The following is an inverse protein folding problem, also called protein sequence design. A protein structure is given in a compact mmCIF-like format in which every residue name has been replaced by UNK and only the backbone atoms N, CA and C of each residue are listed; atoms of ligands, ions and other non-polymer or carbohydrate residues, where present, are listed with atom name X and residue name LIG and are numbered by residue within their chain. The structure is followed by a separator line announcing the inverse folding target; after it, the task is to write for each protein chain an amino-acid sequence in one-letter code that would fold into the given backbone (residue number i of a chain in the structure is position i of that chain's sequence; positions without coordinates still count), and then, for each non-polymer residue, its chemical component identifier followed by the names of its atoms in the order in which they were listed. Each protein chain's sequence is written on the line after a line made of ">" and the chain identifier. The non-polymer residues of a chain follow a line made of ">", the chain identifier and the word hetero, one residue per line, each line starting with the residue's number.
data_IF_261572159515
#
_entry.id   IF_261572159515
#
_cell.length_a   1.000
_cell.length_b   1.000
_cell.length_c   1.000
_cell.angle_alpha   90.00
_cell.angle_beta   90.00
_cell.angle_gamma   90.00
#
_symmetry.space_group_name_H-M   'P 1'
#
loop_
_entity.id
_entity.type
_entity.pdbx_description
1 polymer ?
#
# COMPACT_ATOMS: atom_id res chain seq x y z
N UNK A 1 -69.53 -31.49 -61.11
CA UNK A 1 -70.20 -32.11 -60.19
C UNK A 1 -68.74 -31.03 -59.10
N UNK A 2 -69.04 -30.06 -58.43
CA UNK A 2 -69.58 -29.02 -57.33
C UNK A 2 -68.96 -29.31 -56.25
N UNK A 3 -68.21 -28.84 -55.37
CA UNK A 3 -67.65 -28.89 -54.21
C UNK A 3 -67.52 -27.41 -53.83
N UNK A 4 -68.31 -26.25 -53.64
CA UNK A 4 -68.17 -25.30 -52.91
C UNK A 4 -67.12 -25.49 -51.66
N UNK A 5 -66.46 -24.20 -51.92
CA UNK A 5 -65.34 -23.76 -50.44
C UNK A 5 -66.13 -22.71 -49.82
N UNK A 6 -65.99 -22.99 -48.25
CA UNK A 6 -66.62 -22.19 -47.57
C UNK A 6 -65.65 -21.08 -47.10
N UNK A 7 -65.72 -19.51 -47.00
CA UNK A 7 -64.95 -19.03 -46.43
C UNK A 7 -65.04 -18.28 -45.43
N UNK A 8 -63.68 -18.10 -44.76
CA UNK A 8 -63.22 -18.20 -43.48
C UNK A 8 -63.53 -16.35 -43.14
N UNK A 9 -64.38 -15.69 -41.82
CA UNK A 9 -64.19 -14.38 -41.82
C UNK A 9 -63.35 -14.28 -40.54
N UNK A 10 -62.41 -13.57 -40.43
CA UNK A 10 -62.03 -12.77 -39.62
C UNK A 10 -60.49 -12.54 -38.46
N UNK A 11 -59.40 -12.59 -39.42
CA UNK A 11 -58.26 -12.30 -38.33
C UNK A 11 -58.10 -10.80 -38.31
N UNK A 12 -59.10 -10.42 -37.22
CA UNK A 12 -58.71 -9.11 -36.56
C UNK A 12 -57.25 -9.33 -35.72
N UNK A 13 -56.11 -8.92 -36.65
CA UNK A 13 -54.91 -8.77 -35.85
C UNK A 13 -55.01 -7.17 -34.64
N UNK A 14 -55.12 -7.61 -33.60
CA UNK A 14 -54.70 -6.57 -32.73
C UNK A 14 -53.38 -6.77 -32.88
N UNK A 15 -52.70 -5.17 -33.21
CA UNK A 15 -51.66 -4.33 -32.93
C UNK A 15 -51.04 -4.41 -31.55
N UNK A 16 -50.23 -5.10 -30.93
CA UNK A 16 -50.02 -5.30 -29.59
C UNK A 16 -48.89 -3.84 -29.48
N UNK A 17 -48.62 -2.73 -29.13
CA UNK A 17 -48.19 -1.79 -28.93
C UNK A 17 -47.29 -1.92 -27.72
N UNK A 18 -45.60 -2.58 -28.23
CA UNK A 18 -45.22 -2.35 -26.89
C UNK A 18 -44.79 -1.28 -26.69
N UNK A 19 -44.77 -0.98 -25.24
CA UNK A 19 -44.49 0.59 -24.60
C UNK A 19 -42.78 0.46 -24.91
N UNK A 20 -41.86 0.68 -25.84
CA UNK A 20 -40.44 0.77 -25.82
C UNK A 20 -40.02 2.07 -25.41
N UNK A 21 -40.65 3.31 -24.99
CA UNK A 21 -40.31 4.69 -24.52
C UNK A 21 -40.42 4.24 -22.75
N UNK A 22 -40.59 3.17 -22.35
CA UNK A 22 -40.83 3.27 -21.04
C UNK A 22 -39.30 3.45 -20.34
N UNK A 23 -38.31 2.76 -21.10
CA UNK A 23 -37.05 2.02 -20.36
C UNK A 23 -35.75 2.77 -20.55
N UNK A 24 -36.23 3.91 -21.70
CA UNK A 24 -34.98 5.23 -21.88
C UNK A 24 -35.42 6.54 -20.54
N UNK A 25 -36.61 6.30 -20.43
CA UNK A 25 -36.72 7.41 -18.97
C UNK A 25 -36.82 6.89 -17.47
N UNK A 26 -36.88 5.69 -17.11
CA UNK A 26 -36.66 5.12 -16.37
C UNK A 26 -35.31 5.07 -16.08
N UNK A 27 -34.30 4.54 -16.95
CA UNK A 27 -32.78 4.47 -17.09
C UNK A 27 -32.45 6.04 -16.81
N UNK A 28 -33.17 7.07 -17.53
CA UNK A 28 -32.65 8.05 -17.26
C UNK A 28 -33.20 9.24 -15.79
N UNK A 29 -33.89 8.79 -15.56
CA UNK A 29 -34.22 8.81 -13.63
C UNK A 29 -33.50 8.46 -12.77
N UNK A 30 -32.51 6.90 -13.29
CA UNK A 30 -32.49 6.40 -12.47
C UNK A 30 -30.50 7.42 -12.19
N UNK A 31 -30.24 7.41 -13.09
CA UNK A 31 -28.76 8.25 -13.29
C UNK A 31 -28.81 9.65 -12.88
N UNK A 32 -30.13 9.92 -13.15
CA UNK A 32 -30.15 11.63 -12.87
C UNK A 32 -29.97 11.47 -11.44
N UNK A 33 -30.74 10.13 -10.62
CA UNK A 33 -31.49 10.50 -8.93
C UNK A 33 -29.42 10.27 -8.91
N UNK A 34 -28.65 8.46 -9.20
CA UNK A 34 -27.55 8.77 -8.57
C UNK A 34 -26.33 10.01 -8.76
N UNK A 35 -26.51 10.78 -9.85
CA UNK A 35 -25.93 11.95 -9.92
C UNK A 35 -26.18 12.95 -8.93
N UNK A 36 -27.58 13.09 -8.95
CA UNK A 36 -27.46 14.07 -7.39
C UNK A 36 -27.31 13.54 -6.27
N UNK A 37 -27.59 12.44 -5.86
CA UNK A 37 -27.29 11.31 -4.31
C UNK A 37 -25.54 11.73 -4.49
N UNK A 38 -24.96 11.45 -5.43
CA UNK A 38 -23.49 11.51 -6.01
C UNK A 38 -22.78 13.43 -5.59
N UNK A 39 -23.75 14.51 -6.13
CA UNK A 39 -23.27 15.69 -6.34
C UNK A 39 -23.66 15.79 -4.38
N UNK A 40 -24.87 15.66 -4.11
CA UNK A 40 -25.56 15.99 -2.40
C UNK A 40 -24.48 15.48 -1.43
N UNK A 41 -23.71 14.36 -1.47
CA UNK A 41 -22.55 13.48 -1.03
C UNK A 41 -21.30 14.19 -1.24
N UNK A 42 -20.87 14.82 -2.10
CA UNK A 42 -19.97 15.78 -2.50
C UNK A 42 -19.61 16.97 -1.68
N UNK A 43 -21.09 17.71 -2.20
CA UNK A 43 -21.59 18.63 -0.96
C UNK A 43 -21.62 18.57 0.66
N UNK A 44 -22.47 17.80 0.61
CA UNK A 44 -22.14 17.38 2.39
C UNK A 44 -21.04 16.86 2.87
N UNK A 45 -19.93 16.60 2.57
CA UNK A 45 -18.42 16.38 2.33
C UNK A 45 -17.94 17.42 3.43
N UNK A 46 -17.15 16.63 4.92
CA UNK A 46 -16.39 17.60 5.19
C UNK A 46 -15.42 18.31 4.29
N UNK A 47 -14.99 19.87 4.98
CA UNK A 47 -13.61 20.33 3.99
C UNK A 47 -12.82 19.07 4.42
N UNK A 48 -11.84 19.10 3.12
CA UNK A 48 -10.49 18.33 3.77
C UNK A 48 -9.78 19.23 4.30
N UNK A 49 -9.00 18.41 5.38
CA UNK A 49 -8.06 19.16 6.33
C UNK A 49 -6.64 18.97 5.36
N UNK A 50 -6.35 20.25 5.30
CA UNK A 50 -4.77 20.19 4.53
C UNK A 50 -3.70 18.98 4.93
N UNK A 51 -2.96 18.48 4.36
CA UNK A 51 -1.94 17.31 4.46
C UNK A 51 -1.37 18.04 5.72
N UNK A 52 -0.78 17.12 6.35
CA UNK A 52 0.13 16.95 7.76
C UNK A 52 1.51 17.19 6.53
N UNK A 53 2.25 18.41 6.77
CA UNK A 53 3.85 18.59 6.05
C UNK A 53 4.76 18.73 7.83
N UNK A 54 6.31 18.01 7.30
CA UNK A 54 6.92 18.33 7.71
C UNK A 54 8.36 17.72 7.37
N UNK A 55 9.51 18.34 8.08
CA UNK A 55 10.79 17.37 8.40
C UNK A 55 10.86 15.83 8.67
N UNK A 56 11.88 15.16 7.86
CA UNK A 56 12.21 13.85 8.23
C UNK A 56 13.54 13.33 7.71
N UNK A 57 14.79 14.18 8.76
CA UNK A 57 16.11 14.11 8.26
C UNK A 57 16.42 15.37 7.56
N UNK A 58 17.87 14.75 7.23
CA UNK A 58 18.37 15.98 6.28
C UNK A 58 18.18 16.02 4.77
N UNK A 59 16.85 17.17 4.33
CA UNK A 59 17.05 17.07 3.04
C UNK A 59 15.83 16.33 2.41
N UNK A 60 15.24 15.89 3.76
CA UNK A 60 13.86 15.12 3.08
C UNK A 60 12.47 15.50 3.83
N UNK A 61 11.23 15.63 3.78
CA UNK A 61 10.04 16.04 4.26
C UNK A 61 8.98 15.26 3.96
N UNK A 62 8.44 15.14 4.81
CA UNK A 62 6.93 14.39 4.47
C UNK A 62 5.54 14.79 4.69
N UNK A 63 4.06 13.90 3.88
CA UNK A 63 3.20 14.59 3.87
C UNK A 63 2.57 13.69 4.32
N UNK A 64 1.06 13.91 4.95
CA UNK A 64 0.36 12.53 5.82
C UNK A 64 -1.01 13.76 5.12
N UNK A 65 -1.66 12.86 4.21
CA UNK A 65 -2.77 13.15 4.08
C UNK A 65 -3.65 12.02 5.04
N UNK A 66 -4.21 12.99 5.23
CA UNK A 66 -5.03 12.37 6.81
C UNK A 66 -6.55 11.90 6.54
N UNK A 67 -7.06 11.90 5.06
CA UNK A 67 -7.82 11.71 5.10
C UNK A 67 -7.71 10.20 4.30
N UNK A 68 -6.93 9.88 3.34
CA UNK A 68 -6.53 8.72 2.82
C UNK A 68 -5.27 7.99 3.51
N UNK A 69 -4.89 8.09 4.58
CA UNK A 69 -3.66 7.78 5.46
C UNK A 69 -2.61 7.46 4.60
N UNK A 70 -2.35 8.72 3.63
CA UNK A 70 -0.99 8.31 2.69
C UNK A 70 -0.34 9.22 3.39
N UNK A 71 0.52 8.47 3.83
CA UNK A 71 2.64 9.04 3.80
C UNK A 71 3.27 9.14 2.88
N UNK A 72 3.71 10.31 2.12
CA UNK A 72 4.73 9.98 1.25
C UNK A 72 6.26 10.77 1.88
N UNK A 73 6.70 10.33 1.45
CA UNK A 73 8.34 10.85 2.45
C UNK A 73 9.27 11.30 0.81
N UNK A 74 9.96 12.08 0.58
CA UNK A 74 10.65 13.02 -0.48
C UNK A 74 11.65 14.00 -0.23
N UNK A 75 12.82 13.97 -1.20
CA UNK A 75 13.70 14.88 -0.92
C UNK A 75 12.88 16.36 -0.68
N UNK A 76 13.44 17.46 0.11
CA UNK A 76 12.87 18.81 0.13
C UNK A 76 12.95 19.49 -0.99
N UNK A 77 14.20 19.63 -1.82
CA UNK A 77 14.32 20.04 -2.78
C UNK A 77 14.28 19.50 -4.40
N UNK A 78 14.21 18.37 -4.12
CA UNK A 78 13.36 17.40 -5.47
C UNK A 78 15.31 16.08 -5.68
N UNK A 79 16.24 16.97 -5.43
CA UNK A 79 17.81 15.86 -5.73
C UNK A 79 17.24 15.25 -4.74
N UNK A 80 18.33 14.88 -3.69
CA UNK A 80 18.28 13.79 -2.60
C UNK A 80 18.83 14.22 -1.48
N UNK A 81 18.36 13.20 -0.33
CA UNK A 81 18.07 13.79 1.11
C UNK A 81 18.52 12.54 2.25
N UNK A 82 18.78 12.72 3.15
CA UNK A 82 18.46 11.07 4.16
C UNK A 82 17.76 11.54 4.58
N UNK A 83 16.89 10.33 5.02
CA UNK A 83 15.46 10.13 5.74
C UNK A 83 15.82 10.00 7.25
N UNK A 84 15.49 10.59 8.42
CA UNK A 84 15.06 9.80 9.87
C UNK A 84 14.25 8.80 10.10
N UNK A 85 14.11 8.19 11.29
CA UNK A 85 13.29 7.44 11.66
C UNK A 85 12.03 7.74 11.64
N UNK A 86 10.67 7.17 11.21
CA UNK A 86 9.40 7.79 11.26
C UNK A 86 9.03 8.64 12.45
N UNK A 87 9.87 7.28 13.46
CA UNK A 87 8.90 8.02 14.73
C UNK A 87 9.55 8.92 15.23
N UNK A 88 10.29 9.58 15.12
CA UNK A 88 11.04 10.96 15.61
C UNK A 88 11.44 12.42 14.58
N UNK A 89 10.16 11.78 13.46
CA UNK A 89 9.56 12.89 13.21
C UNK A 89 8.45 13.06 12.67
N UNK A 90 7.55 11.37 12.86
CA UNK A 90 6.07 11.97 13.07
C UNK A 90 5.62 11.84 14.38
N UNK A 91 4.43 12.70 14.73
CA UNK A 91 3.92 12.44 16.05
C UNK A 91 2.72 10.85 16.15
N UNK A 92 2.82 10.37 17.57
CA UNK A 92 2.18 8.91 17.43
C UNK A 92 0.71 9.13 16.80
N UNK A 93 0.01 9.95 16.65
CA UNK A 93 -1.43 9.87 16.04
C UNK A 93 -1.17 10.20 14.58
N UNK A 94 -0.36 10.66 14.07
CA UNK A 94 0.08 10.63 12.74
C UNK A 94 0.85 9.31 12.43
N UNK A 95 1.40 9.12 12.96
CA UNK A 95 2.28 7.41 12.54
C UNK A 95 1.04 6.52 12.27
N UNK A 96 0.20 6.32 13.68
CA UNK A 96 -1.32 5.51 13.81
C UNK A 96 -1.75 5.33 12.58
N UNK A 97 -1.62 6.65 11.98
CA UNK A 97 -2.68 7.09 10.93
C UNK A 97 -2.49 6.68 9.35
N UNK A 98 -0.97 6.31 9.61
CA UNK A 98 -0.55 6.01 7.97
C UNK A 98 -0.92 4.80 7.93
N UNK A 99 -1.76 4.77 6.82
CA UNK A 99 -2.40 3.54 6.15
C UNK A 99 -1.25 2.96 4.95
N UNK A 100 -0.75 3.64 3.88
CA UNK A 100 0.34 3.68 3.45
C UNK A 100 1.39 4.96 3.31
N UNK A 101 2.35 3.45 3.10
CA UNK A 101 3.54 4.32 2.70
C UNK A 101 4.25 4.63 1.47
N UNK A 102 4.73 5.61 1.39
CA UNK A 102 5.53 5.75 0.05
C UNK A 102 6.54 6.51 -0.09
N UNK A 103 7.82 6.20 -0.77
CA UNK A 103 9.13 6.95 -1.07
C UNK A 103 9.62 6.58 -2.01
N UNK A 104 9.56 8.28 -2.35
CA UNK A 104 9.31 8.80 -3.61
C UNK A 104 11.37 8.59 -4.42
N UNK A 105 12.00 8.75 -5.12
CA UNK A 105 13.26 8.22 -5.87
C UNK A 105 13.86 9.66 -5.22
N UNK A 106 15.16 9.27 -4.81
CA UNK A 106 16.02 10.41 -4.13
C UNK A 106 16.38 10.33 -2.59
N UNK A 107 15.58 9.66 -2.24
CA UNK A 107 15.52 9.22 -0.05
C UNK A 107 16.76 8.51 -0.19
N UNK A 108 17.41 8.78 0.73
CA UNK A 108 18.41 7.80 1.19
C UNK A 108 17.93 7.22 2.59
N UNK A 109 18.48 6.11 2.75
CA UNK A 109 18.79 5.56 3.86
C UNK A 109 20.02 5.53 5.30
N UNK A 110 19.57 6.64 6.04
CA UNK A 110 21.02 6.78 6.78
C UNK A 110 21.99 4.96 6.95
N UNK A 111 22.92 5.02 7.42
CA UNK A 111 23.65 4.13 7.59
C UNK A 111 23.56 3.70 8.68
N UNK A 112 23.49 4.06 9.86
CA UNK A 112 21.85 3.38 10.93
C UNK A 112 20.69 3.54 10.80
N UNK A 113 19.95 2.32 9.78
CA UNK A 113 18.74 2.60 9.61
C UNK A 113 17.97 1.46 10.56
N UNK A 114 18.48 1.07 11.53
CA UNK A 114 17.50 0.82 12.58
C UNK A 114 16.37 1.42 13.04
N UNK A 115 14.84 0.68 13.55
CA UNK A 115 14.03 0.94 13.48
C UNK A 115 13.48 2.10 12.42
N UNK A 116 14.18 2.08 11.44
CA UNK A 116 13.24 3.44 10.52
C UNK A 116 12.37 3.27 10.59
N UNK A 117 11.41 2.69 9.98
CA UNK A 117 10.15 2.48 9.75
C UNK A 117 9.06 1.98 10.91
N UNK A 118 9.41 1.61 12.28
CA UNK A 118 9.25 1.06 13.30
C UNK A 118 7.87 1.33 13.70
N UNK A 119 6.66 1.11 14.47
CA UNK A 119 5.53 1.22 14.74
C UNK A 119 4.97 1.79 13.78
N UNK A 120 4.65 1.52 12.33
CA UNK A 120 3.53 1.71 11.11
C UNK A 120 2.73 0.59 11.28
N UNK A 121 1.80 0.70 12.49
CA UNK A 121 0.92 -0.60 12.66
C UNK A 121 -0.77 -1.12 12.05
N UNK A 122 -0.81 0.46 11.61
CA UNK A 122 -1.75 0.91 10.34
C UNK A 122 -1.50 0.67 9.36
N UNK A 123 -0.14 0.56 8.86
CA UNK A 123 0.18 0.55 7.66
C UNK A 123 0.26 -1.09 6.61
N UNK A 124 -1.03 -0.99 5.56
CA UNK A 124 -1.19 -1.99 5.02
C UNK A 124 -0.40 -2.41 3.35
N UNK A 125 0.50 -1.31 3.60
CA UNK A 125 1.20 -1.07 2.20
C UNK A 125 1.88 -0.52 2.23
N UNK A 126 2.93 -0.58 1.70
CA UNK A 126 4.51 0.21 1.62
C UNK A 126 5.24 0.17 0.59
N UNK A 127 5.47 1.01 -0.18
CA UNK A 127 6.46 1.26 -1.31
C UNK A 127 7.48 2.08 -1.16
N UNK A 128 8.96 1.06 -1.15
CA UNK A 128 9.99 1.35 -0.66
C UNK A 128 10.83 1.74 -1.91
N UNK A 129 10.03 1.47 -3.26
CA UNK A 129 10.89 1.21 -4.70
C UNK A 129 11.87 2.89 -4.83
N UNK A 130 11.76 3.84 -4.21
CA UNK A 130 12.76 4.99 -4.32
C UNK A 130 13.63 5.36 -3.35
N UNK A 131 13.75 4.36 -2.43
CA UNK A 131 14.78 4.68 -1.25
C UNK A 131 16.35 4.23 -2.21
N UNK A 132 17.29 4.51 -1.68
CA UNK A 132 18.48 4.04 -1.68
C UNK A 132 18.95 3.53 -0.20
N UNK A 133 18.98 1.94 0.08
CA UNK A 133 19.69 1.50 1.15
C UNK A 133 20.99 0.96 0.92
N UNK A 134 21.68 1.68 -0.41
CA UNK A 134 23.37 0.96 -0.50
C UNK A 134 23.93 1.29 0.05
N UNK A 135 24.12 2.76 1.59
CA UNK A 135 24.75 3.04 2.67
C UNK A 135 24.54 2.36 3.89
N UNK A 136 23.21 1.54 4.17
CA UNK A 136 23.32 1.43 5.33
C UNK A 136 24.13 -0.33 5.86
N UNK A 137 24.28 -0.30 6.99
CA UNK A 137 25.21 -0.89 7.38
C UNK A 137 24.62 -1.69 9.07
N UNK A 138 23.22 -1.16 9.39
CA UNK A 138 22.12 -1.31 9.77
C UNK A 138 21.09 -1.32 9.97
N UNK A 139 20.04 -2.57 9.96
CA UNK A 139 18.78 -2.59 9.45
C UNK A 139 18.10 -3.09 10.86
N UNK A 140 18.17 -3.22 11.75
CA UNK A 140 18.16 -3.79 13.39
C UNK A 140 16.47 -3.12 13.31
N UNK A 141 15.33 -3.86 13.97
CA UNK A 141 14.21 -3.79 13.77
C UNK A 141 13.52 -2.96 12.79
N UNK A 142 14.05 -2.45 11.49
CA UNK A 142 13.51 -1.44 10.51
C UNK A 142 12.55 -1.50 10.37
N UNK A 143 11.32 -2.75 10.51
CA UNK A 143 9.52 -2.59 10.18
C UNK A 143 9.09 -3.08 11.84
N UNK A 144 9.86 -3.47 12.74
CA UNK A 144 9.26 -3.60 14.12
C UNK A 144 7.85 -3.23 14.45
N UNK A 145 6.96 -4.22 14.30
CA UNK A 145 5.55 -3.75 14.51
C UNK A 145 4.80 -3.12 13.54
N UNK A 146 4.92 -3.42 12.36
CA UNK A 146 4.40 -3.41 11.40
C UNK A 146 3.26 -4.12 11.12
N UNK A 147 2.60 -4.16 11.97
CA UNK A 147 1.46 -5.34 12.32
C UNK A 147 0.18 -5.62 10.96
N UNK A 148 0.10 -4.70 10.22
CA UNK A 148 -0.83 -4.55 9.22
C UNK A 148 -0.49 -4.71 7.70
N UNK A 149 1.03 -4.87 7.88
CA UNK A 149 1.97 -5.18 6.45
C UNK A 149 1.50 -6.57 6.02
N UNK A 150 1.35 -6.42 4.85
CA UNK A 150 0.39 -7.48 4.57
C UNK A 150 1.49 -8.49 3.41
N UNK A 151 2.37 -7.40 2.81
CA UNK A 151 3.12 -7.43 1.78
C UNK A 151 4.19 -6.39 1.65
N UNK A 152 5.69 -7.33 1.31
CA UNK A 152 6.77 -6.38 1.25
C UNK A 152 7.72 -6.45 0.56
N UNK A 153 8.12 -5.72 -0.60
CA UNK A 153 9.11 -6.23 -1.96
C UNK A 153 10.15 -5.44 -1.73
N UNK A 154 11.11 -5.74 -1.35
CA UNK A 154 12.84 -5.39 -0.89
C UNK A 154 13.68 -6.15 -1.94
N UNK A 155 13.49 -6.77 -3.06
CA UNK A 155 14.48 -7.02 -3.99
C UNK A 155 15.25 -6.18 -4.74
N UNK A 156 14.76 -5.30 -4.76
CA UNK A 156 15.99 -4.02 -5.43
C UNK A 156 16.57 -3.63 -4.19
N UNK A 157 16.81 -3.61 -2.49
CA UNK A 157 17.34 -3.37 -1.98
C UNK A 157 18.93 -3.55 -1.69
N UNK A 158 19.97 -3.02 -1.52
CA UNK A 158 21.35 -3.00 -1.20
C UNK A 158 21.63 -3.23 -0.09
N UNK A 159 21.42 -4.67 0.62
CA UNK A 159 22.28 -5.00 1.37
C UNK A 159 23.69 -5.64 1.88
N UNK A 160 24.11 -5.49 0.72
CA UNK A 160 26.02 -6.27 1.35
C UNK A 160 26.61 -5.03 2.01
N UNK A 161 26.54 -4.02 2.69
CA UNK A 161 27.09 -3.30 3.75
C UNK A 161 26.49 -4.08 5.15
N UNK A 162 25.07 -4.55 5.18
CA UNK A 162 24.17 -4.67 6.49
C UNK A 162 25.07 -6.07 7.36
N UNK A 163 25.57 -5.41 8.55
CA UNK A 163 25.96 -6.20 9.49
C UNK A 163 24.80 -7.17 10.70
N UNK A 164 24.21 -5.65 10.80
CA UNK A 164 22.86 -6.41 11.61
C UNK A 164 21.40 -6.07 11.11
N UNK A 165 20.99 -7.20 11.39
CA UNK A 165 19.21 -7.03 10.74
C UNK A 165 18.19 -8.17 12.22
N UNK A 166 18.85 -7.93 13.13
CA UNK A 166 17.87 -8.57 14.51
C UNK A 166 16.72 -7.63 14.31
N UNK A 167 15.72 -8.88 14.53
CA UNK A 167 14.19 -8.30 14.46
C UNK A 167 14.36 -7.50 13.32
N UNK A 168 14.28 -7.59 12.18
CA UNK A 168 13.79 -6.34 11.00
C UNK A 168 12.36 -6.62 11.33
N UNK A 169 11.62 -7.87 10.91
CA UNK A 169 10.59 -7.59 10.65
C UNK A 169 9.40 -8.41 12.36
N UNK A 170 10.05 -8.19 13.00
CA UNK A 170 9.79 -8.40 14.60
C UNK A 170 8.00 -7.63 14.58
N UNK A 171 7.32 -8.63 14.96
CA UNK A 171 6.08 -8.61 15.17
C UNK A 171 5.22 -7.74 13.87
N UNK A 172 5.62 -7.75 12.79
CA UNK A 172 4.69 -8.16 11.23
C UNK A 172 3.89 -9.08 11.33
N UNK A 173 2.65 -9.27 12.14
CA UNK A 173 2.12 -10.01 12.26
C UNK A 173 1.02 -10.56 11.10
N UNK A 174 0.64 -9.63 10.24
CA UNK A 174 -0.11 -10.04 8.51
C UNK A 174 0.53 -10.20 7.70
N UNK A 175 1.87 -10.11 7.57
CA UNK A 175 2.88 -10.32 6.60
C UNK A 175 2.63 -11.69 5.55
N UNK A 176 2.18 -11.45 4.92
CA UNK A 176 1.87 -13.09 3.94
C UNK A 176 2.80 -13.18 2.98
N UNK A 177 3.78 -12.50 2.15
CA UNK A 177 4.38 -12.32 0.84
C UNK A 177 5.46 -11.34 1.78
N UNK A 178 7.20 -12.08 1.23
CA UNK A 178 8.52 -10.91 1.53
C UNK A 178 9.32 -11.29 0.33
N UNK A 179 9.67 -10.99 -0.43
CA UNK A 179 10.59 -10.82 -1.45
C UNK A 179 12.20 -10.44 -1.08
N UNK A 180 12.76 -11.21 -0.88
CA UNK A 180 14.22 -11.07 -0.46
C UNK A 180 15.35 -11.12 -1.16
N UNK A 181 15.22 -11.94 -2.66
CA UNK A 181 16.04 -12.15 -4.09
C UNK A 181 16.68 -11.68 -4.64
N UNK A 182 16.98 -10.37 -3.90
CA UNK A 182 18.40 -9.63 -4.24
C UNK A 182 19.56 -9.09 -2.92
N UNK A 183 18.83 -10.29 -1.98
CA UNK A 183 19.72 -10.01 -0.63
C UNK A 183 21.30 -10.38 -0.46
N UNK A 184 22.34 -9.77 -0.46
CA UNK A 184 23.86 -10.19 -0.09
C UNK A 184 23.77 -10.07 1.40
N UNK A 185 23.59 -11.32 1.84
CA UNK A 185 23.74 -11.64 3.84
C UNK A 185 24.77 -11.85 4.06
N UNK A 186 26.15 -11.96 2.93
CA UNK A 186 27.70 -12.18 3.43
C UNK A 186 28.33 -11.57 4.77
N UNK A 187 27.92 -10.37 5.10
CA UNK A 187 28.43 -9.61 6.03
C UNK A 187 27.73 -9.82 7.01
N UNK A 188 26.25 -10.20 7.42
CA UNK A 188 25.83 -10.39 8.25
C UNK A 188 26.22 -10.86 9.53
N UNK A 189 25.88 -10.32 10.75
CA UNK A 189 26.91 -11.00 12.04
C UNK A 189 25.61 -11.38 13.38
N UNK A 190 24.58 -10.55 12.82
CA UNK A 190 23.12 -10.35 13.76
C UNK A 190 22.08 -10.80 12.56
N UNK A 191 21.64 -11.84 13.26
CA UNK A 191 19.72 -11.92 12.06
C UNK A 191 19.13 -12.55 13.76
N UNK A 192 19.08 -12.32 14.88
CA UNK A 192 18.19 -12.58 15.87
C UNK A 192 16.98 -12.05 15.74
N UNK A 193 15.63 -13.53 16.11
CA UNK A 193 14.00 -13.13 15.51
C UNK A 193 13.81 -12.31 14.57
N UNK A 194 14.70 -12.06 13.61
CA UNK A 194 14.14 -11.64 12.16
C UNK A 194 12.59 -11.71 11.65
N UNK A 195 12.23 -12.54 11.84
CA UNK A 195 10.93 -12.86 11.58
C UNK A 195 10.28 -13.30 12.59
N UNK A 196 10.40 -13.21 13.86
CA UNK A 196 9.78 -13.74 15.04
C UNK A 196 8.42 -12.93 14.85
N UNK A 197 7.21 -13.57 15.36
CA UNK A 197 5.69 -13.06 15.15
C UNK A 197 5.16 -12.61 13.64
N UNK A 198 6.06 -13.01 13.03
CA UNK A 198 5.44 -13.12 11.40
C UNK A 198 4.24 -14.15 11.18
N UNK A 199 3.57 -14.18 12.44
CA UNK A 199 2.35 -15.19 11.81
C UNK A 199 1.86 -15.36 10.94
N UNK A 200 1.45 -14.79 9.60
CA UNK A 200 0.66 -14.76 8.63
C UNK A 200 1.28 -15.60 7.32
N UNK A 201 3.17 -15.09 7.51
CA UNK A 201 4.29 -15.45 7.05
C UNK A 201 4.13 -17.52 7.00
N UNK A 202 3.42 -18.19 6.00
CA UNK A 202 2.88 -19.33 6.14
C UNK A 202 4.41 -20.04 5.12
N UNK A 203 4.85 -19.48 4.01
CA UNK A 203 5.99 -20.01 3.61
C UNK A 203 7.07 -18.61 3.28
N UNK A 204 8.20 -18.77 3.69
CA UNK A 204 9.35 -17.71 3.42
C UNK A 204 10.61 -18.35 2.07
N UNK A 205 10.56 -18.07 0.78
CA UNK A 205 11.78 -18.26 -0.23
C UNK A 205 12.52 -17.66 0.24
N UNK A 206 13.57 -17.92 1.08
CA UNK A 206 14.58 -17.33 1.42
C UNK A 206 15.42 -17.68 0.03
N UNK A 207 16.32 -16.35 -0.56
CA UNK A 207 17.76 -16.95 -1.65
C UNK A 207 18.72 -17.61 -0.36
N UNK A 208 19.94 -17.99 -1.28
CA UNK A 208 21.20 -18.86 -0.17
C UNK A 208 21.35 -18.04 0.20
N UNK A 209 21.01 -17.48 2.12
CA UNK A 209 21.38 -16.68 2.48
C UNK A 209 23.07 -17.37 3.37
N UNK A 210 23.79 -16.36 2.85
CA UNK A 210 25.23 -17.12 3.53
C UNK A 210 25.18 -16.73 5.24
N UNK A 211 25.02 -17.03 5.93
CA UNK A 211 25.25 -17.24 7.35
C UNK A 211 26.83 -17.23 8.09
N UNK A 212 27.88 -17.65 6.91
CA UNK A 212 28.96 -17.90 7.72
C UNK A 212 29.72 -16.94 8.74
N UNK A 213 28.68 -15.95 8.77
CA UNK A 213 29.44 -14.78 10.09
C UNK A 213 28.42 -14.82 10.88
N UNK A 214 27.18 -15.40 10.75
CA UNK A 214 26.07 -14.88 11.65
C UNK A 214 26.45 -15.98 12.90
N UNK A 215 26.36 -14.83 14.33
CA UNK A 215 26.45 -15.47 15.52
C UNK A 215 25.36 -15.34 16.35
N UNK A 216 24.19 -14.36 16.04
CA UNK A 216 22.93 -14.71 16.58
C UNK A 216 21.71 -14.70 15.86
N UNK A 217 21.00 -15.86 15.87
CA UNK A 217 19.86 -16.12 15.19
C UNK A 217 18.87 -16.59 16.02
#
# INVERSE_FOLDING_TARGET
>A
MDAQEPRDPDTRRGRRDTPRHLGLTALRLVTLAACLTLALMLATAPPRKPPRVGAIGAGCSYELDEWTGTLTIRPTDGSSGEMARVRDALPDDLRHAARSVTVEGGVLAPADSSYLFEDLDAAEAVDLSGIDTSRATDMGGMFWGCSSLASLDLSGWGTSGVTDMEFMFYGCSSLASLDLSGWDTSRATDMGGMFYGCSSLASLDLPPFDTSQVTQM
#
